data_IF_259223660387
#
_entry.id   IF_259223660387
#
_cell.length_a   1.000
_cell.length_b   1.000
_cell.length_c   1.000
_cell.angle_alpha   90.00
_cell.angle_beta   90.00
_cell.angle_gamma   90.00
#
_symmetry.space_group_name_H-M   'P 1'
#
loop_
_entity.id
_entity.type
_entity.pdbx_description
1 polymer ?
#
# COMPACT_ATOMS: atom_id res chain seq x y z
N UNK A 1 12.23 -13.28 -6.11
CA UNK A 1 10.96 -12.97 -6.70
C UNK A 1 10.41 -12.28 -5.55
N UNK A 2 9.24 -11.42 -6.63
CA UNK A 2 8.14 -10.47 -5.52
C UNK A 2 7.54 -11.60 -5.30
N UNK A 3 6.66 -10.52 -3.76
CA UNK A 3 5.56 -11.24 -3.32
C UNK A 3 4.19 -10.86 -4.15
N UNK A 4 3.31 -11.89 -4.31
CA UNK A 4 2.07 -11.74 -4.94
C UNK A 4 1.18 -10.36 -4.48
N UNK A 5 0.63 -10.26 -5.33
CA UNK A 5 -0.36 -8.27 -4.89
C UNK A 5 -1.73 -8.65 -4.94
N UNK A 6 -2.41 -8.92 -3.76
CA UNK A 6 -3.61 -8.68 -3.68
C UNK A 6 -4.64 -7.78 -3.33
N UNK A 7 -5.34 -6.91 -4.10
CA UNK A 7 -6.00 -6.05 -4.07
C UNK A 7 -7.28 -5.71 -3.64
N UNK A 8 -7.80 -5.43 -2.40
CA UNK A 8 -8.98 -6.05 -2.05
C UNK A 8 -9.73 -4.92 -2.74
N UNK A 9 -11.35 -5.14 -2.93
CA UNK A 9 -12.21 -4.31 -4.22
C UNK A 9 -12.19 -2.70 -3.83
N UNK A 10 -12.07 -2.10 -2.49
CA UNK A 10 -11.86 -0.50 -1.99
C UNK A 10 -10.35 -0.55 -2.41
N UNK A 11 -9.55 -0.38 -1.87
CA UNK A 11 -8.13 -0.41 -2.76
C UNK A 11 -8.00 -0.38 -4.18
N UNK A 12 -8.55 -0.94 -4.79
CA UNK A 12 -8.81 -1.10 -6.21
C UNK A 12 -9.58 0.25 -6.44
N UNK A 13 -10.59 0.46 -6.00
CA UNK A 13 -11.63 1.77 -6.76
C UNK A 13 -10.63 3.03 -6.39
N UNK A 14 -10.50 2.96 -4.97
CA UNK A 14 -9.73 4.27 -4.65
C UNK A 14 -8.14 4.73 -5.73
N UNK A 15 -7.88 3.38 -6.19
CA UNK A 15 -6.41 3.68 -6.94
C UNK A 15 -7.25 4.19 -8.41
N UNK A 16 -8.31 3.74 -8.71
CA UNK A 16 -8.79 4.01 -10.01
C UNK A 16 -9.23 5.59 -10.26
N UNK A 17 -9.59 6.18 -8.64
CA UNK A 17 -9.91 7.33 -8.65
C UNK A 17 -8.48 8.68 -8.50
N UNK A 18 -7.90 8.00 -8.67
CA UNK A 18 -6.27 8.57 -8.83
C UNK A 18 -5.84 8.86 -10.17
N UNK A 19 -5.22 10.37 -10.40
CA UNK A 19 -4.75 10.54 -12.10
C UNK A 19 -3.55 9.40 -12.18
N UNK A 20 -3.67 9.00 -13.54
CA UNK A 20 -3.09 8.21 -13.93
C UNK A 20 -1.36 8.03 -13.63
N UNK A 21 -0.70 9.47 -13.69
CA UNK A 21 1.02 9.28 -13.34
C UNK A 21 0.79 9.08 -12.07
N UNK A 22 0.02 9.45 -11.39
CA UNK A 22 0.25 9.44 -9.94
C UNK A 22 -0.23 7.70 -9.30
N UNK A 23 -0.95 7.05 -10.03
CA UNK A 23 -1.47 5.77 -9.78
C UNK A 23 0.23 5.27 -10.41
N UNK A 24 0.77 5.17 -11.33
CA UNK A 24 1.49 4.44 -11.64
C UNK A 24 2.67 4.88 -10.77
N UNK A 25 3.49 5.88 -10.00
CA UNK A 25 3.79 6.05 -9.17
C UNK A 25 3.68 5.58 -7.63
N UNK A 26 2.48 4.77 -7.62
CA UNK A 26 2.03 4.32 -6.25
C UNK A 26 2.92 2.84 -6.64
N UNK A 27 2.07 2.61 -7.99
CA UNK A 27 2.27 1.19 -8.14
C UNK A 27 3.59 0.93 -8.62
N UNK A 28 4.59 1.57 -8.87
CA UNK A 28 6.23 1.12 -8.90
C UNK A 28 6.91 1.04 -7.50
N UNK A 29 6.68 1.96 -6.50
CA UNK A 29 6.71 2.14 -5.22
C UNK A 29 6.42 0.73 -4.86
N UNK A 30 5.73 0.69 -4.58
CA UNK A 30 4.81 -0.54 -3.90
C UNK A 30 5.90 -1.60 -4.24
N UNK A 31 5.90 -2.05 -5.91
CA UNK A 31 6.55 -2.81 -6.54
C UNK A 31 8.09 -2.88 -5.90
N UNK A 32 8.81 -1.60 -6.20
CA UNK A 32 10.01 -1.45 -5.43
C UNK A 32 10.15 -1.99 -4.20
N UNK A 33 9.34 -1.42 -2.85
CA UNK A 33 9.24 -2.06 -1.63
C UNK A 33 8.98 -3.35 -1.61
N UNK A 34 8.19 -4.77 -2.52
CA UNK A 34 8.11 -5.40 -2.06
C UNK A 34 9.21 -6.45 -2.51
N UNK A 35 10.19 -5.57 -3.94
CA UNK A 35 11.15 -6.49 -4.33
C UNK A 35 12.46 -6.35 -3.56
N UNK A 36 12.98 -5.17 -3.25
CA UNK A 36 13.63 -4.76 -2.34
C UNK A 36 14.18 -4.08 -0.87
N UNK A 37 12.61 -4.00 -0.48
CA UNK A 37 12.14 -3.47 0.45
C UNK A 37 12.67 -2.35 0.83
N UNK A 38 12.78 -1.56 0.29
CA UNK A 38 13.13 0.11 0.33
C UNK A 38 11.71 0.69 -0.12
N UNK A 39 11.79 1.76 0.86
CA UNK A 39 10.71 2.49 0.81
C UNK A 39 10.07 3.09 2.10
N UNK A 40 8.95 4.34 2.72
CA UNK A 40 8.78 4.61 3.43
C UNK A 40 7.73 4.11 4.01
N UNK A 41 7.78 2.99 4.80
CA UNK A 41 7.06 1.98 5.40
C UNK A 41 7.20 1.79 7.01
N UNK A 42 5.59 1.66 7.73
CA UNK A 42 5.62 1.68 8.99
C UNK A 42 4.53 0.61 9.79
N UNK A 43 5.35 -0.20 10.37
CA UNK A 43 3.99 -0.89 11.05
C UNK A 43 3.16 -0.52 11.75
N UNK A 44 1.77 -0.39 11.72
CA UNK A 44 0.57 0.37 12.52
C UNK A 44 0.53 -0.12 13.78
N UNK A 45 0.50 0.31 14.78
CA UNK A 45 0.47 -0.40 16.16
C UNK A 45 -1.58 -0.53 16.15
N UNK A 46 -0.95 -1.94 17.47
CA UNK A 46 -2.56 -1.92 18.56
C UNK A 46 -3.19 -2.52 17.05
N UNK A 47 -2.77 -3.25 15.98
CA UNK A 47 -3.68 -4.24 14.88
C UNK A 47 -3.24 -5.37 14.57
N UNK A 48 -4.41 -5.74 14.85
CA UNK A 48 -4.32 -7.45 14.37
C UNK A 48 -4.85 -7.85 13.73
N UNK A 49 -4.97 -8.64 12.32
CA UNK A 49 -3.43 -8.85 11.96
C UNK A 49 -2.19 -7.48 11.43
N UNK A 50 -1.36 -7.77 12.00
CA UNK A 50 -0.51 -6.49 11.85
C UNK A 50 -0.79 -5.82 10.22
N UNK A 51 -1.10 -4.25 10.23
CA UNK A 51 -0.82 -4.02 9.08
C UNK A 51 0.39 -2.72 8.89
N UNK A 52 0.44 -2.53 7.87
CA UNK A 52 1.79 -1.48 7.57
C UNK A 52 1.05 -0.32 6.70
N UNK A 53 1.82 0.42 6.55
CA UNK A 53 1.68 1.50 5.83
C UNK A 53 2.79 2.30 5.15
N UNK A 54 2.81 1.96 3.58
CA UNK A 54 3.79 2.84 2.75
C UNK A 54 3.13 4.02 2.31
N UNK A 55 4.39 4.57 2.44
CA UNK A 55 3.91 5.86 2.18
C UNK A 55 5.23 6.74 1.09
N UNK A 56 3.65 7.12 -0.36
CA UNK A 56 4.34 7.91 -1.65
C UNK A 56 3.83 8.93 -1.72
N UNK A 57 4.60 10.08 -1.31
CA UNK A 57 4.09 11.51 -1.61
C UNK A 57 3.39 11.88 -0.94
N UNK A 58 1.78 12.29 -1.44
CA UNK A 58 0.97 12.66 -0.27
C UNK A 58 -0.15 10.93 -0.49
N UNK A 59 0.09 10.53 -0.68
CA UNK A 59 -0.45 9.28 -0.29
C UNK A 59 0.12 8.01 0.57
N UNK A 60 -0.70 7.12 1.17
CA UNK A 60 -0.39 6.36 1.67
C UNK A 60 -1.34 5.03 1.49
N UNK A 61 -0.60 4.08 1.32
CA UNK A 61 -0.93 2.51 0.85
C UNK A 61 -0.96 1.72 2.24
N UNK A 62 -2.00 1.03 2.48
CA UNK A 62 -2.07 0.41 3.58
C UNK A 62 -2.43 -1.18 3.31
N UNK A 63 -1.31 -2.07 3.81
CA UNK A 63 -1.67 -3.70 3.53
C UNK A 63 -1.33 -4.26 4.76
N UNK A 64 -1.28 -5.90 4.69
CA UNK A 64 -1.36 -6.59 5.25
C UNK A 64 -0.02 -7.59 4.71
N UNK A 65 1.17 -7.60 5.29
CA UNK A 65 2.25 -9.13 5.11
C UNK A 65 1.84 -9.87 5.52
N UNK A 66 1.17 -10.83 4.87
CA UNK A 66 0.97 -12.05 5.90
C UNK A 66 2.48 -13.05 5.07
N UNK A 67 2.59 -13.38 6.87
CA UNK A 67 3.92 -14.82 6.51
C UNK A 67 4.01 -15.81 5.19
N UNK A 68 4.79 -15.40 4.08
CA UNK A 68 4.48 -16.06 2.87
C UNK A 68 4.43 -15.30 1.68
N UNK A 69 3.30 -15.85 0.93
CA UNK A 69 4.29 -15.06 -1.13
C UNK A 69 3.37 -13.78 -1.39
N UNK A 70 2.25 -13.58 -0.07
CA UNK A 70 1.70 -12.38 -0.13
C UNK A 70 1.10 -11.73 0.14
N UNK A 71 0.64 -10.23 -0.24
CA UNK A 71 0.45 -9.20 0.78
C UNK A 71 -1.13 -8.93 -0.06
N UNK A 72 -1.48 -8.09 1.00
CA UNK A 72 -3.08 -7.94 0.84
C UNK A 72 -2.82 -6.20 1.06
N UNK A 73 -3.52 -5.42 0.01
CA UNK A 73 -3.42 -4.07 0.08
C UNK A 73 -4.71 -3.73 0.49
N UNK A 74 -5.16 -3.04 1.08
CA UNK A 74 -6.55 -2.77 1.85
C UNK A 74 -6.62 -0.88 1.87
N UNK A 75 -6.51 -0.20 1.32
CA UNK A 75 -6.48 1.08 1.17
C UNK A 75 -5.65 1.68 0.46
N UNK A 76 -5.70 2.70 -0.36
CA UNK A 76 -4.84 3.75 -0.65
C UNK A 76 -5.70 5.01 -0.47
N UNK A 77 -5.20 6.02 0.47
CA UNK A 77 -5.96 7.08 0.38
C UNK A 77 -4.79 8.17 0.57
N UNK A 78 -5.57 9.18 0.13
CA UNK A 78 -4.76 11.03 0.24
C UNK A 78 -4.37 10.96 1.42
N UNK A 79 -3.29 11.92 1.98
CA UNK A 79 -2.99 12.03 3.41
C UNK A 79 -3.89 12.66 4.16
N UNK A 80 -4.76 13.74 3.70
CA UNK A 80 -5.88 14.38 4.47
C UNK A 80 -6.86 13.55 4.61
N UNK A 81 -6.81 12.46 4.22
CA UNK A 81 -7.93 11.50 4.34
C UNK A 81 -7.89 10.17 5.27
N UNK A 82 -6.09 10.03 5.70
CA UNK A 82 -5.25 9.18 6.46
C UNK A 82 -5.69 10.09 7.66
N UNK A 83 -6.00 11.10 8.09
CA UNK A 83 -5.96 11.38 9.46
C UNK A 83 -7.60 11.72 9.72
N UNK A 84 -8.34 11.51 9.03
CA UNK A 84 -9.73 11.70 9.60
C UNK A 84 -10.57 10.65 10.38
#
# INVERSE_FOLDING_TARGET
MGKNVIWNDQAKAQLRAIDQPTALRILHALARYLETGEGDVKRLQNIEPPEFRLRIGDYRVRFHDHHGDSVRITAVKHRREAYR
#
